data_IF_260510082369
#
_entry.id   IF_260510082369
#
_cell.length_a   1.000
_cell.length_b   1.000
_cell.length_c   1.000
_cell.angle_alpha   90.00
_cell.angle_beta   90.00
_cell.angle_gamma   90.00
#
_symmetry.space_group_name_H-M   'P 1'
#
loop_
_entity.id
_entity.type
_entity.pdbx_description
1 polymer ?
#
# COMPACT_ATOMS: atom_id res chain seq x y z
N UNK A 1 -9.33 -51.52 -49.02
CA UNK A 1 -10.18 -50.73 -47.85
C UNK A 1 -9.05 -50.82 -46.35
N UNK A 2 -8.42 -49.70 -46.15
CA UNK A 2 -8.47 -48.88 -44.89
C UNK A 2 -7.34 -49.84 -43.66
N UNK A 3 -6.39 -49.39 -43.38
CA UNK A 3 -6.19 -48.17 -42.73
C UNK A 3 -4.89 -48.02 -43.06
N UNK A 4 -3.95 -46.84 -43.38
CA UNK A 4 -2.72 -46.65 -43.03
C UNK A 4 -2.36 -46.00 -41.47
N UNK A 5 -1.06 -46.52 -41.18
CA UNK A 5 -0.18 -45.36 -40.32
C UNK A 5 -1.09 -45.37 -38.99
N UNK A 6 0.81 -45.77 -38.13
CA UNK A 6 0.80 -44.73 -37.59
C UNK A 6 2.36 -45.16 -36.44
N UNK A 7 3.60 -45.18 -37.65
CA UNK A 7 5.02 -44.57 -36.59
C UNK A 7 4.80 -43.54 -35.98
N UNK A 8 5.24 -42.68 -34.78
CA UNK A 8 5.94 -41.33 -34.45
C UNK A 8 6.70 -42.18 -33.50
N UNK A 9 7.44 -41.92 -33.51
CA UNK A 9 9.16 -41.43 -32.76
C UNK A 9 8.86 -40.82 -31.63
N UNK A 10 9.03 -41.50 -30.30
CA UNK A 10 9.60 -40.65 -28.72
C UNK A 10 10.98 -40.24 -29.24
N UNK A 11 10.74 -38.94 -29.52
CA UNK A 11 12.38 -38.06 -28.85
C UNK A 11 12.06 -37.35 -27.89
N UNK A 12 12.44 -37.63 -27.13
CA UNK A 12 12.85 -37.14 -25.54
C UNK A 12 13.71 -35.86 -26.26
N UNK A 13 13.53 -34.91 -26.27
CA UNK A 13 13.96 -33.54 -26.09
C UNK A 13 14.13 -33.33 -24.67
N UNK A 14 15.36 -33.31 -24.21
CA UNK A 14 15.90 -33.09 -22.68
C UNK A 14 16.18 -31.19 -22.69
N UNK A 15 15.11 -30.83 -22.21
CA UNK A 15 14.79 -29.48 -21.74
C UNK A 15 16.04 -29.17 -21.16
N UNK A 16 17.24 -28.01 -21.49
CA UNK A 16 18.35 -27.68 -21.07
C UNK A 16 17.72 -26.25 -20.07
N UNK A 17 17.62 -26.43 -18.82
CA UNK A 17 16.57 -25.48 -17.96
C UNK A 17 18.56 -24.33 -16.99
N UNK A 18 18.89 -24.11 -18.16
CA UNK A 18 19.87 -23.08 -17.64
C UNK A 18 19.46 -22.01 -16.79
N UNK A 19 20.18 -22.22 -15.53
CA UNK A 19 19.36 -21.61 -14.34
C UNK A 19 19.89 -19.79 -14.57
N UNK A 20 19.51 -19.02 -15.18
CA UNK A 20 19.52 -17.61 -15.37
C UNK A 20 19.89 -17.07 -13.74
N UNK A 21 20.83 -16.53 -13.81
CA UNK A 21 21.06 -16.23 -12.20
C UNK A 21 20.55 -14.51 -12.36
N UNK A 22 19.58 -14.81 -11.52
CA UNK A 22 18.74 -13.59 -11.18
C UNK A 22 20.26 -12.20 -10.79
N UNK A 23 20.22 -11.84 -11.19
CA UNK A 23 21.02 -10.58 -10.07
C UNK A 23 19.92 -9.87 -10.29
N UNK A 24 19.58 -9.46 -8.67
CA UNK A 24 18.73 -8.67 -8.19
C UNK A 24 18.99 -7.25 -8.39
N UNK A 25 18.57 -6.97 -9.58
CA UNK A 25 18.53 -5.54 -10.30
C UNK A 25 17.74 -4.80 -9.27
N UNK A 26 18.42 -3.46 -8.93
CA UNK A 26 17.50 -2.65 -7.71
C UNK A 26 16.04 -2.38 -8.89
N UNK A 27 15.27 -1.98 -7.75
CA UNK A 27 13.98 -1.82 -7.96
C UNK A 27 13.99 -0.33 -8.62
N UNK A 28 12.54 -0.33 -9.74
CA UNK A 28 12.87 0.73 -10.13
C UNK A 28 12.08 1.36 -9.00
N UNK A 29 11.39 3.06 -10.11
CA UNK A 29 11.22 3.80 -9.20
C UNK A 29 9.98 3.86 -9.07
N UNK A 30 9.03 3.13 -10.51
CA UNK A 30 7.83 2.71 -9.96
C UNK A 30 7.58 1.89 -8.62
N UNK A 31 8.36 0.70 -8.78
CA UNK A 31 8.75 -0.12 -7.57
C UNK A 31 8.22 0.11 -6.04
N UNK A 32 9.49 1.19 -6.04
CA UNK A 32 9.52 1.94 -4.97
C UNK A 32 8.36 2.53 -4.48
N UNK A 33 7.65 3.45 -5.40
CA UNK A 33 6.40 3.84 -5.17
C UNK A 33 5.43 2.87 -4.83
N UNK A 34 5.14 1.85 -5.26
CA UNK A 34 3.95 0.80 -5.26
C UNK A 34 4.53 0.23 -4.04
N UNK A 35 5.96 -0.15 -3.94
CA UNK A 35 6.53 -1.29 -2.04
C UNK A 35 6.03 -0.09 -1.15
N UNK A 36 5.60 1.48 -1.82
CA UNK A 36 5.38 2.27 -0.06
C UNK A 36 3.72 2.14 -0.23
N UNK A 37 3.27 2.21 -0.81
CA UNK A 37 1.45 2.02 -0.87
C UNK A 37 1.09 0.62 -0.40
N UNK A 38 1.82 -0.61 -0.93
CA UNK A 38 1.63 -1.94 -0.55
C UNK A 38 2.42 -2.11 1.21
N UNK A 39 2.86 -1.42 1.06
CA UNK A 39 3.83 -1.64 2.89
C UNK A 39 2.51 -1.16 3.72
N UNK A 40 2.03 0.41 3.35
CA UNK A 40 0.64 0.77 4.58
C UNK A 40 -0.42 0.34 4.38
N UNK A 41 -0.79 0.12 2.85
CA UNK A 41 -2.20 -0.92 2.47
C UNK A 41 -2.92 -1.56 3.47
N UNK A 42 -2.53 -3.01 4.06
CA UNK A 42 -2.52 -3.21 4.88
C UNK A 42 -3.01 -2.72 6.73
N UNK A 43 -2.70 -2.16 6.33
CA UNK A 43 -2.70 -1.16 7.91
C UNK A 43 -4.62 -0.29 7.78
N UNK A 44 -4.96 0.06 7.11
CA UNK A 44 -6.02 1.26 6.23
C UNK A 44 -7.15 0.16 7.35
N UNK A 45 -7.62 -1.24 7.65
CA UNK A 45 -8.22 -2.09 8.40
C UNK A 45 -7.78 -1.37 9.38
N UNK A 46 -6.83 -1.69 10.04
CA UNK A 46 -6.43 -1.33 11.45
C UNK A 46 -6.52 0.36 11.87
N UNK A 47 -6.46 1.39 10.94
CA UNK A 47 -6.77 2.55 11.12
C UNK A 47 -8.29 3.00 11.62
N UNK A 48 -8.88 2.41 10.45
CA UNK A 48 -10.72 2.34 10.64
C UNK A 48 -11.01 1.50 11.84
N UNK A 49 -10.48 0.22 12.41
CA UNK A 49 -10.75 0.38 13.26
C UNK A 49 -10.56 0.95 15.09
N UNK A 50 -9.22 1.51 15.07
CA UNK A 50 -8.70 2.28 16.11
C UNK A 50 -9.73 3.79 16.28
N UNK A 51 -9.77 4.38 15.08
CA UNK A 51 -10.65 5.39 15.01
C UNK A 51 -12.48 5.16 15.43
N UNK A 52 -12.54 3.73 15.36
CA UNK A 52 -13.99 3.29 15.74
C UNK A 52 -13.81 3.33 16.86
N UNK A 53 -13.00 2.82 17.69
CA UNK A 53 -12.97 2.66 18.92
C UNK A 53 -12.55 4.11 20.29
N UNK A 54 -11.96 4.68 19.24
CA UNK A 54 -11.76 6.42 19.57
C UNK A 54 -12.66 7.02 19.59
N UNK A 55 -13.83 7.01 18.54
CA UNK A 55 -15.40 7.49 18.81
C UNK A 55 -16.06 6.83 19.68
N UNK A 56 -15.97 5.66 20.16
CA UNK A 56 -16.82 5.14 20.95
C UNK A 56 -16.16 5.59 22.44
N UNK A 57 -14.85 5.80 22.86
CA UNK A 57 -14.36 6.66 24.05
C UNK A 57 -14.31 8.20 24.08
N UNK A 58 -14.99 8.51 22.84
CA UNK A 58 -15.55 10.13 23.31
C UNK A 58 -17.20 10.65 23.61
N UNK A 59 -17.90 9.22 23.03
CA UNK A 59 -19.06 8.45 23.49
C UNK A 59 -19.39 8.56 25.02
N UNK A 60 -18.56 7.84 25.71
CA UNK A 60 -18.60 7.62 26.57
C UNK A 60 -18.05 8.62 27.68
N UNK A 61 -16.97 9.10 27.14
CA UNK A 61 -16.23 10.65 27.89
C UNK A 61 -16.94 11.94 28.01
N UNK A 62 -18.40 11.84 27.64
CA UNK A 62 -18.98 12.67 27.29
C UNK A 62 -18.96 13.94 28.30
N UNK A 63 -19.21 13.33 29.96
CA UNK A 63 -18.87 14.57 30.88
C UNK A 63 -17.74 14.73 30.95
N UNK A 64 -16.19 14.35 30.54
CA UNK A 64 -15.07 15.14 30.64
C UNK A 64 -14.71 15.26 29.52
N UNK A 65 -15.24 16.67 29.02
CA UNK A 65 -14.99 17.47 27.57
C UNK A 65 -13.40 17.53 27.33
N UNK A 66 -12.46 17.35 28.38
CA UNK A 66 -11.00 17.33 27.31
C UNK A 66 -10.73 16.40 27.21
N UNK A 67 -10.85 14.90 27.87
CA UNK A 67 -11.04 13.76 27.51
C UNK A 67 -11.48 13.64 25.83
N UNK A 68 -12.95 13.91 26.13
CA UNK A 68 -13.37 13.56 25.11
C UNK A 68 -12.91 14.53 23.75
N UNK A 69 -12.33 15.44 23.94
CA UNK A 69 -11.96 16.23 22.69
C UNK A 69 -10.79 15.78 22.28
N UNK A 70 -9.78 15.02 23.43
CA UNK A 70 -8.55 14.13 22.81
C UNK A 70 -9.03 13.40 22.58
N UNK A 71 -9.58 12.33 22.51
CA UNK A 71 -10.15 11.25 21.50
C UNK A 71 -10.55 11.66 20.43
N UNK A 72 -11.70 12.78 20.23
CA UNK A 72 -11.86 13.32 18.83
C UNK A 72 -11.05 13.61 18.31
N UNK A 73 -9.84 14.57 18.67
CA UNK A 73 -8.90 14.98 17.76
C UNK A 73 -8.13 13.40 17.53
N UNK A 74 -7.37 12.38 18.06
CA UNK A 74 -7.13 11.27 17.47
C UNK A 74 -7.74 10.64 16.43
N UNK A 75 -9.02 10.61 16.14
CA UNK A 75 -9.97 10.03 15.73
C UNK A 75 -10.05 10.70 14.10
N UNK A 76 -10.06 11.78 14.34
CA UNK A 76 -9.93 12.90 13.14
C UNK A 76 -8.74 12.67 12.79
N UNK A 77 -7.68 12.95 13.43
CA UNK A 77 -5.99 12.57 12.41
C UNK A 77 -6.02 11.23 11.81
N UNK A 78 -6.59 10.17 12.11
CA UNK A 78 -6.86 9.01 11.36
C UNK A 78 -7.73 8.93 10.32
N UNK A 79 -8.55 9.68 10.54
CA UNK A 79 -9.54 9.95 9.27
C UNK A 79 -8.82 10.26 8.00
N UNK A 80 -8.07 11.52 8.81
CA UNK A 80 -7.12 12.55 7.58
C UNK A 80 -5.90 11.54 7.04
N UNK A 81 -5.63 10.68 7.60
CA UNK A 81 -4.19 9.95 7.20
C UNK A 81 -5.36 8.59 6.28
N UNK A 82 -6.13 7.76 6.19
CA UNK A 82 -6.65 7.04 5.67
C UNK A 82 -7.53 8.22 4.24
N UNK A 83 -8.19 9.01 4.50
CA UNK A 83 -8.24 10.06 3.15
C UNK A 83 -6.87 10.60 2.53
N UNK A 84 -5.96 10.41 3.35
CA UNK A 84 -4.68 10.86 2.28
C UNK A 84 -4.35 9.86 1.36
N UNK A 85 -4.06 8.60 1.73
CA UNK A 85 -3.99 7.46 1.17
C UNK A 85 -5.36 6.95 -0.03
N UNK A 86 -6.80 7.26 0.26
CA UNK A 86 -7.77 7.12 -0.89
C UNK A 86 -7.56 8.39 -1.51
N UNK A 87 -6.91 9.53 -1.21
CA UNK A 87 -6.54 10.43 -2.20
C UNK A 87 -5.45 10.34 -3.04
N UNK A 88 -4.39 9.70 -2.61
CA UNK A 88 -3.39 9.09 -3.27
C UNK A 88 -3.40 8.26 -4.45
N UNK A 89 -4.42 7.25 -3.69
CA UNK A 89 -4.44 6.08 -4.90
C UNK A 89 -5.74 6.58 -6.24
N UNK A 90 -6.23 8.02 -6.33
CA UNK A 90 -7.28 8.25 -6.81
C UNK A 90 -6.56 9.25 -7.75
N UNK A 91 -5.30 9.88 -7.28
CA UNK A 91 -4.44 11.01 -8.15
C UNK A 91 -3.46 10.28 -9.11
N UNK A 92 -2.92 8.61 -8.68
CA UNK A 92 -1.85 8.11 -9.00
C UNK A 92 -2.06 7.63 -10.32
N UNK A 93 -1.66 7.89 -11.64
CA UNK A 93 -1.55 7.67 -12.80
C UNK A 93 -0.66 6.66 -13.19
N UNK A 94 -0.85 4.85 -13.04
CA UNK A 94 0.32 4.05 -13.01
C UNK A 94 0.68 4.50 -14.68
N UNK A 95 -0.23 4.78 -15.73
CA UNK A 95 -0.06 4.89 -16.59
C UNK A 95 0.71 6.03 -17.47
N UNK A 96 1.43 6.88 -16.62
CA UNK A 96 1.61 8.45 -17.08
C UNK A 96 2.78 8.25 -18.18
N UNK A 97 2.57 9.28 -18.96
CA UNK A 97 3.40 9.22 -20.31
C UNK A 97 3.81 10.48 -20.88
N UNK A 98 5.07 10.65 -20.82
CA UNK A 98 5.90 11.92 -21.15
C UNK A 98 7.64 11.14 -21.52
N UNK A 99 8.32 12.58 -21.56
CA UNK A 99 9.81 12.14 -21.95
C UNK A 99 9.61 11.13 -20.71
N UNK A 100 11.35 10.68 -21.31
CA UNK A 100 12.44 9.93 -19.76
C UNK A 100 12.09 11.01 -18.66
N UNK A 101 12.46 11.97 -18.29
CA UNK A 101 12.88 13.34 -17.83
C UNK A 101 11.48 13.62 -16.81
N UNK A 102 10.10 13.49 -17.78
CA UNK A 102 8.85 13.75 -16.81
C UNK A 102 8.21 12.73 -16.03
N UNK A 103 8.64 11.11 -16.98
CA UNK A 103 8.13 9.99 -16.37
C UNK A 103 9.21 10.19 -14.93
N UNK A 104 10.59 10.21 -14.87
CA UNK A 104 11.22 10.29 -14.05
C UNK A 104 10.61 11.19 -12.39
N UNK A 105 10.54 12.71 -13.13
CA UNK A 105 10.22 13.64 -12.03
C UNK A 105 8.90 13.34 -11.56
N UNK A 106 7.65 12.86 -12.44
CA UNK A 106 6.53 12.11 -11.63
C UNK A 106 6.65 11.08 -10.89
N UNK A 107 7.51 10.47 -11.68
CA UNK A 107 7.26 9.01 -10.12
C UNK A 107 8.28 9.49 -8.98
N UNK A 108 9.50 10.58 -9.02
CA UNK A 108 9.79 11.06 -7.93
C UNK A 108 9.31 11.79 -6.39
N UNK A 109 8.20 12.59 -7.64
CA UNK A 109 7.40 13.26 -6.85
C UNK A 109 5.85 12.23 -6.00
N UNK A 110 5.76 11.36 -6.83
CA UNK A 110 4.71 10.31 -6.15
C UNK A 110 5.34 9.44 -5.35
N UNK A 111 6.81 9.29 -5.04
CA UNK A 111 7.49 8.85 -4.49
C UNK A 111 7.46 9.64 -2.80
N UNK A 112 7.92 10.77 -2.60
CA UNK A 112 7.52 11.85 -1.94
C UNK A 112 6.39 12.01 -1.31
N UNK A 113 5.08 11.93 -2.46
CA UNK A 113 3.81 11.70 -1.62
C UNK A 113 3.40 10.32 -0.98
N UNK A 114 3.69 8.93 -1.47
CA UNK A 114 3.21 8.19 -0.78
C UNK A 114 3.91 7.78 0.63
N UNK A 115 5.44 8.63 0.75
CA UNK A 115 6.20 8.17 1.95
C UNK A 115 5.20 9.39 3.05
N UNK A 116 4.57 11.01 2.48
CA UNK A 116 3.94 11.22 3.67
C UNK A 116 2.94 10.36 3.72
N UNK A 117 1.97 10.21 2.97
CA UNK A 117 0.76 8.99 3.47
C UNK A 117 1.12 8.17 4.33
N UNK A 118 2.30 7.03 4.44
CA UNK A 118 3.02 6.34 4.66
C UNK A 118 3.20 6.68 6.39
N UNK A 119 3.82 8.07 6.67
CA UNK A 119 4.15 8.80 7.94
C UNK A 119 2.86 9.36 8.69
N UNK A 120 1.95 9.76 7.68
CA UNK A 120 0.85 10.01 8.37
C UNK A 120 -0.04 8.98 9.08
N UNK A 121 -0.24 7.87 8.48
CA UNK A 121 -1.09 6.83 8.42
C UNK A 121 -0.38 5.94 9.46
N UNK A 122 1.14 5.33 9.77
CA UNK A 122 1.74 5.03 10.60
C UNK A 122 1.91 6.10 12.28
N UNK A 123 1.84 7.27 12.06
CA UNK A 123 1.91 7.60 13.45
C UNK A 123 0.79 8.46 13.98
N UNK A 124 -0.89 8.15 13.27
CA UNK A 124 -1.56 8.19 13.64
C UNK A 124 -2.54 7.10 14.41
N UNK A 125 -1.85 6.18 13.97
CA UNK A 125 -2.20 4.67 14.57
C UNK A 125 -1.25 4.21 15.65
N UNK A 126 -0.26 5.12 15.58
CA UNK A 126 0.71 4.20 16.73
C UNK A 126 -0.25 5.30 17.83
N UNK A 127 -0.32 7.16 17.69
CA UNK A 127 -0.97 7.25 18.83
C UNK A 127 -2.40 7.19 19.20
N UNK A 128 -2.86 6.84 18.39
CA UNK A 128 -4.54 6.18 18.39
C UNK A 128 -4.23 5.06 19.05
N UNK A 129 -3.81 3.95 19.34
CA UNK A 129 -3.14 2.45 19.98
C UNK A 129 -2.97 2.60 21.16
N UNK A 130 -1.79 3.66 21.31
CA UNK A 130 -1.42 4.57 22.60
C UNK A 130 -2.75 4.86 23.62
N UNK A 131 -3.65 6.17 22.75
CA UNK A 131 -4.36 6.29 23.53
C UNK A 131 -5.76 5.29 24.31
N UNK A 132 -5.86 4.15 23.37
CA UNK A 132 -6.87 2.54 23.89
C UNK A 132 -6.27 2.22 24.78
N UNK A 133 -4.47 2.29 25.19
CA UNK A 133 -3.79 1.36 25.61
C UNK A 133 -4.02 1.93 27.23
N UNK A 134 -4.61 3.31 27.25
CA UNK A 134 -4.40 4.15 28.96
C UNK A 134 -5.57 3.77 29.47
#
# INVERSE_FOLDING_TARGET
MKYLSIIALLAFVVSCSSPEKKEEQAPTLKEQVMGVHDEVMPKMGELRKTQKELLALVDSSAADSVIAAKYRALATDIEMANESMMSWMRNYDPEYTGTPEEIEKYLQSELEKIETVKSDMLKSLEEGKKALAE
#
